data_IF_508478642567
#
_entry.id   IF_508478642567
#
_cell.length_a   1.000
_cell.length_b   1.000
_cell.length_c   1.000
_cell.angle_alpha   90.00
_cell.angle_beta   90.00
_cell.angle_gamma   90.00
#
_symmetry.space_group_name_H-M   'P 1'
#
loop_
_entity.id
_entity.type
_entity.pdbx_description
1 polymer ?
#
# COMPACT_ATOMS: atom_id res chain seq x y z
N UNK A 1 -35.44 -28.53 27.39
CA UNK A 1 -33.92 -28.40 26.87
C UNK A 1 -34.19 -27.89 25.77
N UNK A 2 -33.77 -26.94 25.27
CA UNK A 2 -34.00 -26.06 24.20
C UNK A 2 -32.99 -26.42 23.07
N UNK A 3 -33.42 -26.99 22.09
CA UNK A 3 -32.14 -27.60 20.94
C UNK A 3 -30.79 -27.00 20.60
N UNK A 4 -29.83 -26.74 20.56
CA UNK A 4 -29.07 -25.94 20.50
C UNK A 4 -29.07 -24.77 18.68
N UNK A 5 -29.39 -23.90 18.78
CA UNK A 5 -29.54 -23.22 17.74
C UNK A 5 -28.62 -23.27 16.97
N UNK A 6 -28.47 -24.21 15.67
CA UNK A 6 -27.11 -24.13 15.01
C UNK A 6 -27.35 -23.37 14.32
N UNK A 7 -25.43 -22.00 14.81
CA UNK A 7 -25.68 -21.12 13.90
C UNK A 7 -24.93 -20.56 12.44
N UNK A 8 -26.05 -20.22 12.56
CA UNK A 8 -26.12 -20.08 10.66
C UNK A 8 -24.50 -19.75 10.27
N UNK A 9 -24.07 -20.02 9.14
CA UNK A 9 -22.72 -19.64 8.68
C UNK A 9 -23.29 -18.06 7.86
N UNK A 10 -22.22 -17.23 8.07
CA UNK A 10 -22.69 -16.03 7.43
C UNK A 10 -21.34 -15.66 6.26
N UNK A 11 -21.60 -15.68 5.42
CA UNK A 11 -20.48 -14.97 4.55
C UNK A 11 -20.79 -13.49 4.90
N UNK A 12 -18.69 -13.48 4.95
CA UNK A 12 -18.13 -12.03 5.32
C UNK A 12 -17.65 -11.06 4.07
N UNK A 13 -17.22 -11.98 2.98
CA UNK A 13 -17.04 -11.03 1.72
C UNK A 13 -16.94 -12.46 0.39
N UNK A 14 -17.74 -11.65 -0.50
CA UNK A 14 -17.52 -12.44 -1.55
C UNK A 14 -16.87 -11.69 -2.76
N UNK A 15 -16.41 -12.30 -3.65
CA UNK A 15 -15.00 -12.09 -4.92
C UNK A 15 -15.13 -13.31 -5.54
N UNK A 16 -15.19 -12.48 -7.12
CA UNK A 16 -14.96 -13.66 -7.77
C UNK A 16 -13.52 -14.92 -7.62
N UNK A 17 -12.60 -14.43 -6.97
CA UNK A 17 -11.38 -14.97 -6.78
C UNK A 17 -11.80 -15.76 -5.36
N UNK A 18 -11.93 -15.31 -3.87
CA UNK A 18 -12.29 -15.59 -3.08
C UNK A 18 -13.69 -15.43 -2.29
N UNK A 19 -13.82 -16.07 -1.47
CA UNK A 19 -15.16 -16.08 -0.33
C UNK A 19 -14.77 -16.41 0.72
N UNK A 20 -15.14 -15.34 1.80
CA UNK A 20 -15.04 -15.20 2.79
C UNK A 20 -16.33 -15.84 3.80
N UNK A 21 -15.99 -16.75 4.93
CA UNK A 21 -17.60 -17.04 5.84
C UNK A 21 -16.88 -17.38 7.30
N UNK A 22 -17.98 -16.68 7.86
CA UNK A 22 -17.94 -17.31 9.41
C UNK A 22 -18.95 -17.67 9.95
N UNK A 23 -18.92 -18.98 10.93
CA UNK A 23 -19.75 -19.62 11.79
C UNK A 23 -19.38 -19.46 13.27
N UNK A 24 -20.17 -18.32 14.05
CA UNK A 24 -20.39 -18.37 15.14
C UNK A 24 -20.71 -19.88 15.78
N UNK A 25 -19.41 -19.77 16.64
CA UNK A 25 -19.43 -21.16 17.53
C UNK A 25 -19.80 -21.00 19.34
N UNK A 26 -19.49 -19.52 19.69
CA UNK A 26 -20.20 -18.65 20.59
C UNK A 26 -20.39 -17.14 20.57
N UNK A 27 -21.79 -16.88 20.91
CA UNK A 27 -21.50 -15.22 20.76
C UNK A 27 -21.07 -14.55 21.35
N UNK A 28 -20.36 -13.98 21.57
CA UNK A 28 -19.21 -12.55 21.99
C UNK A 28 -20.28 -11.36 22.62
N UNK A 29 -19.89 -10.21 23.26
CA UNK A 29 -20.57 -8.94 23.49
C UNK A 29 -20.89 -7.79 22.41
N UNK A 30 -22.13 -7.93 21.52
CA UNK A 30 -22.73 -7.54 20.47
C UNK A 30 -22.16 -5.54 20.55
N UNK A 31 -21.47 -5.06 22.03
CA UNK A 31 -21.32 -3.47 21.92
C UNK A 31 -20.20 -2.99 21.55
N UNK A 32 -19.07 -4.49 21.42
CA UNK A 32 -17.53 -3.93 21.22
C UNK A 32 -17.29 -4.91 19.64
N UNK A 33 -17.07 -4.19 18.48
CA UNK A 33 -17.08 -4.96 17.29
C UNK A 33 -15.72 -4.24 17.16
N UNK A 34 -14.46 -4.91 16.93
CA UNK A 34 -13.08 -4.01 15.56
C UNK A 34 -13.51 -3.06 14.77
N UNK A 35 -12.89 -2.42 14.55
CA UNK A 35 -12.89 -1.43 13.48
C UNK A 35 -11.39 -0.75 12.72
N UNK A 36 -11.00 -0.27 12.11
CA UNK A 36 -10.26 0.21 11.39
C UNK A 36 -8.80 0.81 13.02
N UNK A 37 -7.80 -0.06 12.68
CA UNK A 37 -6.60 0.20 14.06
C UNK A 37 -7.15 0.18 15.71
N UNK A 38 -8.03 -0.62 15.62
CA UNK A 38 -8.98 -1.24 16.51
C UNK A 38 -7.23 -2.49 16.89
N UNK A 39 -7.14 -2.59 18.07
CA UNK A 39 -6.16 -3.37 18.82
C UNK A 39 -7.28 -4.56 18.98
N UNK A 40 -7.11 -6.06 18.53
CA UNK A 40 -7.49 -7.18 18.97
C UNK A 40 -6.37 -8.33 19.61
N UNK A 41 -7.01 -8.49 20.76
CA UNK A 41 -6.16 -9.83 21.34
C UNK A 41 -6.80 -11.24 20.88
N UNK A 42 -6.49 -11.63 20.31
CA UNK A 42 -7.31 -13.22 19.72
C UNK A 42 -6.32 -14.17 19.87
N UNK A 43 -6.80 -15.71 19.59
CA UNK A 43 -6.48 -17.06 20.22
C UNK A 43 -6.84 -17.77 18.26
N UNK A 44 -5.63 -18.24 17.83
CA UNK A 44 -6.20 -19.17 16.59
C UNK A 44 -6.15 -20.00 17.14
N UNK A 45 -6.77 -21.39 17.03
CA UNK A 45 -6.44 -22.54 16.86
C UNK A 45 -6.76 -23.57 15.65
N UNK A 46 -6.50 -24.88 15.78
CA UNK A 46 -6.85 -25.82 14.13
C UNK A 46 -7.17 -25.06 12.89
N UNK A 47 -5.64 -24.50 12.84
CA UNK A 47 -5.59 -23.93 11.49
C UNK A 47 -4.80 -24.98 10.24
N UNK A 48 -6.00 -25.28 9.46
CA UNK A 48 -5.89 -25.97 8.48
C UNK A 48 -6.12 -25.33 7.34
N UNK A 49 -4.83 -25.57 6.43
CA UNK A 49 -4.80 -25.47 4.81
C UNK A 49 -5.12 -26.60 3.91
N UNK A 50 -5.59 -26.79 3.62
CA UNK A 50 -6.19 -27.77 2.08
C UNK A 50 -5.79 -27.02 0.77
N UNK A 51 -5.75 -27.83 -0.32
CA UNK A 51 -6.03 -27.72 -1.52
C UNK A 51 -6.41 -28.66 -2.06
N UNK A 52 -6.72 -28.79 -3.90
CA UNK A 52 -7.44 -30.25 -4.40
C UNK A 52 -6.74 -31.32 -4.19
N UNK A 53 -5.13 -30.95 -3.98
CA UNK A 53 -4.31 -32.07 -3.51
C UNK A 53 -4.02 -32.81 -2.37
N UNK A 54 -4.82 -32.10 -1.26
CA UNK A 54 -4.85 -32.35 0.52
C UNK A 54 -4.01 -30.87 0.97
N UNK A 55 -3.27 -31.28 2.43
CA UNK A 55 -2.62 -30.85 3.15
C UNK A 55 -1.56 -29.55 2.15
N UNK A 56 -1.97 -28.20 1.97
CA UNK A 56 -0.85 -27.15 1.31
C UNK A 56 -0.09 -26.46 2.82
N UNK A 57 0.83 -25.64 2.41
CA UNK A 57 1.19 -24.76 3.34
C UNK A 57 0.50 -23.22 3.23
N UNK A 58 0.79 -23.22 4.19
CA UNK A 58 0.55 -21.58 4.38
C UNK A 58 1.62 -20.33 3.52
N UNK A 59 1.56 -19.52 3.45
CA UNK A 59 2.09 -18.38 2.77
C UNK A 59 2.88 -17.76 4.03
N UNK A 60 3.99 -17.42 3.78
CA UNK A 60 5.01 -17.78 4.68
C UNK A 60 5.48 -16.55 5.20
N UNK A 61 4.51 -15.09 4.56
CA UNK A 61 4.44 -13.92 5.44
C UNK A 61 3.54 -13.56 5.91
N UNK A 62 2.37 -14.80 6.18
CA UNK A 62 1.60 -14.55 7.25
C UNK A 62 2.10 -13.97 8.56
N UNK A 63 1.39 -13.21 9.54
CA UNK A 63 2.06 -13.34 10.70
C UNK A 63 1.04 -13.58 11.65
N UNK A 64 -0.29 -13.88 11.20
CA UNK A 64 -0.83 -14.80 12.17
C UNK A 64 -1.39 -16.05 11.62
N UNK A 65 -1.39 -16.35 10.89
CA UNK A 65 -1.46 -18.24 10.74
C UNK A 65 -0.07 -18.62 10.26
N UNK A 66 -0.20 -19.02 11.88
CA UNK A 66 1.33 -20.40 12.26
C UNK A 66 -0.28 -21.45 12.79
N UNK A 67 0.21 -22.69 13.23
CA UNK A 67 -0.08 -23.61 13.88
C UNK A 67 -1.03 -23.65 15.25
N UNK A 68 -0.12 -22.59 15.90
CA UNK A 68 -1.30 -22.09 16.66
C UNK A 68 -0.89 -20.10 17.19
N UNK A 69 -1.38 -19.35 17.30
CA UNK A 69 -1.07 -18.06 17.68
C UNK A 69 -2.43 -17.31 18.49
N UNK A 70 -1.36 -16.80 20.10
CA UNK A 70 -2.08 -16.19 21.12
C UNK A 70 -1.68 -14.66 20.98
N UNK A 71 -2.09 -14.00 20.95
CA UNK A 71 -1.34 -12.51 20.51
C UNK A 71 -2.55 -11.41 19.87
N UNK A 72 -1.60 -10.09 19.85
CA UNK A 72 -2.70 -8.52 19.18
C UNK A 72 -2.20 -8.62 17.62
N UNK A 73 -3.25 -8.50 17.21
CA UNK A 73 -3.30 -8.08 15.66
C UNK A 73 -3.76 -6.25 15.64
N UNK A 74 -3.45 -5.44 15.50
CA UNK A 74 -3.27 -4.22 15.11
C UNK A 74 -4.80 -4.23 13.47
N UNK A 75 -5.95 -3.97 13.44
CA UNK A 75 -6.55 -3.99 12.21
C UNK A 75 -6.06 -3.22 11.39
N UNK A 76 -5.76 -3.23 9.98
CA UNK A 76 -5.41 -2.29 9.23
C UNK A 76 -4.13 -2.31 8.76
N UNK A 77 -3.54 -3.07 10.04
CA UNK A 77 -1.83 -3.00 9.64
C UNK A 77 -1.16 -4.48 8.82
N UNK A 78 -1.76 -5.06 8.35
CA UNK A 78 -1.58 -6.61 7.96
C UNK A 78 -1.06 -6.04 6.34
N UNK A 79 0.02 -7.16 5.69
CA UNK A 79 0.35 -6.34 4.59
C UNK A 79 0.16 -7.99 3.68
N UNK A 80 0.09 -9.17 4.53
CA UNK A 80 -0.47 -9.81 3.88
C UNK A 80 -1.86 -10.30 3.00
N UNK A 81 -2.04 -10.75 2.21
CA UNK A 81 -3.38 -10.96 1.80
C UNK A 81 -4.17 -11.58 2.44
N UNK A 82 -4.04 -12.48 2.91
CA UNK A 82 -4.43 -13.21 3.86
C UNK A 82 -5.08 -13.04 4.94
N UNK A 83 -4.10 -12.62 5.82
CA UNK A 83 -4.08 -11.90 6.77
C UNK A 83 -5.11 -10.44 6.85
N UNK A 84 -5.12 -9.78 5.22
CA UNK A 84 -6.10 -8.97 5.67
C UNK A 84 -7.59 -9.28 5.22
N UNK A 85 -7.76 -10.70 4.54
CA UNK A 85 -9.24 -11.03 4.63
C UNK A 85 -9.33 -11.98 5.62
N UNK A 86 -8.08 -12.13 6.75
CA UNK A 86 -8.61 -12.79 8.14
C UNK A 86 -9.06 -11.32 8.95
N UNK A 87 -8.50 -10.24 8.81
CA UNK A 87 -9.23 -8.94 9.33
C UNK A 87 -10.40 -8.65 9.21
N UNK A 88 -11.22 -8.92 7.95
CA UNK A 88 -12.43 -8.84 7.58
C UNK A 88 -13.41 -9.92 8.53
N UNK A 89 -12.72 -10.80 8.74
CA UNK A 89 -13.47 -11.50 9.65
C UNK A 89 -13.76 -11.04 11.45
N UNK A 90 -12.31 -10.66 11.92
CA UNK A 90 -12.10 -10.29 13.44
C UNK A 90 -12.98 -8.72 12.77
N UNK A 91 -13.13 -8.16 11.73
CA UNK A 91 -13.96 -6.87 11.96
C UNK A 91 -15.87 -7.34 11.89
N UNK A 92 -15.98 -8.34 11.71
CA UNK A 92 -17.53 -9.46 11.72
C UNK A 92 -17.83 -9.64 13.45
N UNK A 93 -16.41 -9.92 14.08
CA UNK A 93 -17.11 -10.29 15.75
C UNK A 93 -17.19 -9.55 16.39
N UNK A 94 -17.35 -9.76 17.55
CA UNK A 94 -18.19 -9.36 19.07
C UNK A 94 -16.70 -9.71 20.15
N UNK A 95 -16.81 -8.96 20.81
CA UNK A 95 -15.78 -9.33 22.01
C UNK A 95 -16.36 -10.46 22.71
N UNK A 96 -15.38 -11.44 23.15
CA UNK A 96 -15.36 -12.53 23.92
C UNK A 96 -16.54 -13.57 22.74
N UNK A 97 -16.31 -13.61 21.46
CA UNK A 97 -16.69 -14.20 20.24
C UNK A 97 -16.29 -15.04 19.99
N UNK A 98 -16.53 -16.66 19.35
CA UNK A 98 -15.43 -17.79 19.02
C UNK A 98 -16.65 -18.08 18.26
N UNK A 99 -15.63 -18.19 17.07
CA UNK A 99 -16.16 -18.49 15.69
C UNK A 99 -15.25 -19.12 14.72
N UNK A 100 -16.01 -20.25 13.77
CA UNK A 100 -14.87 -20.94 12.74
C UNK A 100 -15.03 -19.91 11.44
N UNK A 101 -13.93 -19.73 10.96
CA UNK A 101 -13.65 -19.03 9.87
C UNK A 101 -12.92 -19.54 9.06
N UNK A 102 -13.87 -19.50 7.87
CA UNK A 102 -13.14 -20.07 6.31
C UNK A 102 -12.97 -18.86 5.65
N UNK A 103 -11.44 -18.79 5.01
CA UNK A 103 -11.24 -18.40 3.50
C UNK A 103 -11.15 -19.48 2.30
N UNK A 104 -11.60 -18.87 1.24
CA UNK A 104 -11.65 -20.04 0.03
C UNK A 104 -11.14 -18.87 -1.13
N UNK A 105 -10.17 -19.57 -1.70
CA UNK A 105 -9.17 -18.79 -2.78
C UNK A 105 -9.46 -19.86 -4.04
N UNK A 106 -9.98 -18.89 -5.27
CA UNK A 106 -10.15 -19.75 -6.34
C UNK A 106 -9.33 -18.95 -7.50
N UNK A 107 -9.06 -19.88 -8.68
CA UNK A 107 -8.71 -19.08 -9.92
C UNK A 107 -9.50 -18.90 -10.51
N UNK A 108 -8.91 -17.68 -11.74
CA UNK A 108 -9.59 -17.39 -12.84
C UNK A 108 -10.90 -18.42 -13.00
N UNK A 109 -10.49 -19.79 -13.18
CA UNK A 109 -11.78 -20.66 -13.84
C UNK A 109 -12.26 -21.11 -13.11
N UNK A 110 -12.60 -20.71 -11.70
CA UNK A 110 -13.14 -20.99 -10.65
C UNK A 110 -12.40 -22.22 -9.30
N UNK A 111 -11.86 -22.89 -10.48
CA UNK A 111 -11.09 -24.23 -9.30
C UNK A 111 -10.42 -23.65 -8.28
N UNK A 112 -10.38 -24.76 -7.35
CA UNK A 112 -9.86 -24.31 -5.67
C UNK A 112 -8.43 -24.09 -5.60
N UNK A 113 -7.65 -23.04 -5.55
CA UNK A 113 -6.53 -23.05 -5.15
C UNK A 113 -5.74 -23.57 -3.53
N UNK A 114 -6.75 -22.58 -3.10
CA UNK A 114 -6.70 -23.27 -1.79
C UNK A 114 -8.12 -22.60 -0.54
N UNK A 115 -7.90 -23.49 0.63
CA UNK A 115 -9.09 -23.26 1.66
C UNK A 115 -8.24 -23.49 2.82
N UNK A 116 -7.91 -22.16 3.50
CA UNK A 116 -7.57 -21.77 5.01
C UNK A 116 -8.81 -21.88 5.91
N UNK A 117 -9.13 -22.69 7.05
CA UNK A 117 -9.90 -22.93 8.23
C UNK A 117 -9.50 -23.31 9.53
N UNK A 118 -9.55 -21.99 10.62
CA UNK A 118 -9.52 -22.21 11.63
C UNK A 118 -10.06 -21.48 12.87
N UNK A 119 -10.39 -22.02 14.32
CA UNK A 119 -11.30 -21.39 15.01
C UNK A 119 -10.53 -20.25 15.91
N UNK A 120 -11.23 -19.43 15.93
CA UNK A 120 -10.80 -18.27 16.35
C UNK A 120 -11.17 -17.47 17.38
N UNK A 121 -11.16 -17.39 18.93
CA UNK A 121 -11.65 -16.38 19.52
C UNK A 121 -11.27 -15.06 19.81
N UNK A 122 -12.09 -13.99 19.64
CA UNK A 122 -12.05 -12.46 19.78
C UNK A 122 -11.92 -12.41 21.29
N UNK A 123 -10.03 -12.61 22.22
CA UNK A 123 -10.83 -12.26 23.79
C UNK A 123 -10.73 -10.76 24.27
N UNK A 124 -10.03 -9.67 23.67
CA UNK A 124 -10.52 -8.48 24.24
C UNK A 124 -10.23 -7.37 22.47
N UNK A 125 -10.77 -6.57 22.89
CA UNK A 125 -11.35 -5.27 21.89
C UNK A 125 -10.49 -4.52 22.46
N UNK A 126 -9.64 -3.35 22.23
CA UNK A 126 -9.29 -2.08 22.57
C UNK A 126 -9.77 -0.97 21.67
N UNK A 127 -10.59 -0.32 21.46
CA UNK A 127 -11.03 0.83 20.72
C UNK A 127 -10.07 1.77 21.03
N UNK A 128 -9.35 1.96 19.82
CA UNK A 128 -9.12 3.59 19.49
C UNK A 128 -9.78 4.62 19.18
N UNK A 129 -9.00 5.75 18.90
CA UNK A 129 -10.20 6.69 19.05
C UNK A 129 -10.32 6.64 17.64
N UNK A 130 -11.49 7.34 16.60
CA UNK A 130 -11.97 7.00 15.29
C UNK A 130 -10.50 8.10 14.57
N UNK A 131 -10.14 7.92 13.37
CA UNK A 131 -8.85 8.21 12.67
C UNK A 131 -9.37 9.58 13.16
N UNK A 132 -10.57 9.96 12.45
CA UNK A 132 -10.84 11.77 12.54
C UNK A 132 -10.34 12.45 13.52
N UNK A 133 -10.36 11.51 14.51
CA UNK A 133 -10.35 12.22 15.91
C UNK A 133 -8.90 12.56 17.01
N UNK A 134 -7.97 11.80 15.78
CA UNK A 134 -6.57 12.01 15.98
C UNK A 134 -5.75 13.18 16.19
N UNK A 135 -5.22 12.86 17.23
CA UNK A 135 -3.77 14.71 17.07
C UNK A 135 -3.14 14.62 15.79
N UNK A 136 -2.52 15.70 15.66
CA UNK A 136 -2.05 15.81 14.53
C UNK A 136 -0.28 15.10 14.07
N UNK A 137 0.03 14.93 15.66
CA UNK A 137 0.99 13.68 16.21
C UNK A 137 0.83 12.31 15.64
N UNK A 138 -0.19 12.00 16.31
CA UNK A 138 -0.40 10.34 15.69
C UNK A 138 -0.91 10.15 14.44
N UNK A 139 -1.33 11.14 14.16
CA UNK A 139 -1.58 11.25 12.00
C UNK A 139 -0.29 10.88 11.47
N UNK A 140 0.78 12.22 12.04
CA UNK A 140 1.92 11.94 11.43
C UNK A 140 3.24 10.78 11.98
N UNK A 141 2.75 10.30 12.84
CA UNK A 141 3.42 8.91 13.69
C UNK A 141 3.19 8.01 12.57
N UNK A 142 1.76 7.71 12.68
CA UNK A 142 1.56 6.18 11.94
C UNK A 142 1.64 6.81 9.88
N UNK A 143 1.64 8.21 9.31
CA UNK A 143 2.63 8.18 7.94
C UNK A 143 3.93 7.54 8.04
N UNK A 144 4.70 7.89 9.42
CA UNK A 144 6.14 7.74 9.75
C UNK A 144 5.81 6.02 9.55
N UNK A 145 5.49 5.25 10.19
CA UNK A 145 5.37 4.03 10.36
C UNK A 145 4.80 3.43 8.76
N UNK A 146 3.61 3.70 8.38
CA UNK A 146 3.43 3.44 7.33
C UNK A 146 4.10 3.58 6.19
N UNK A 147 5.35 4.62 6.22
CA UNK A 147 6.29 4.86 4.99
C UNK A 147 7.18 4.07 5.17
N UNK A 148 7.76 3.64 6.36
CA UNK A 148 8.71 2.30 6.92
C UNK A 148 8.37 1.29 6.07
N UNK A 149 6.87 0.69 6.72
CA UNK A 149 6.61 -0.18 5.85
C UNK A 149 6.72 -0.29 4.81
N UNK A 150 6.14 0.33 4.01
CA UNK A 150 6.31 0.49 2.51
C UNK A 150 7.56 0.82 1.77
N UNK A 151 8.03 1.13 2.26
CA UNK A 151 9.68 1.01 1.76
C UNK A 151 10.18 -0.58 1.93
N UNK A 152 10.28 -1.12 3.29
CA UNK A 152 10.42 -3.04 3.18
C UNK A 152 9.78 -3.64 2.13
N UNK A 153 8.67 -3.06 1.92
CA UNK A 153 7.65 -3.94 1.06
C UNK A 153 8.33 -3.68 -0.52
N UNK A 154 8.72 -2.15 -0.73
CA UNK A 154 9.79 -2.18 -1.65
C UNK A 154 11.01 -3.49 -1.73
N UNK A 155 11.60 -3.21 -0.91
CA UNK A 155 12.99 -4.39 -0.83
C UNK A 155 12.54 -5.47 -0.77
N UNK A 156 11.78 -5.89 -0.81
CA UNK A 156 10.70 -7.64 -0.94
C UNK A 156 9.91 -7.70 -2.62
N UNK A 157 10.07 -6.68 -3.12
CA UNK A 157 9.51 -6.53 -4.71
C UNK A 157 8.06 -6.75 -4.31
N UNK A 158 7.23 -6.30 -3.43
CA UNK A 158 6.18 -6.09 -3.06
C UNK A 158 5.40 -4.78 -3.55
N UNK A 159 5.10 -4.13 -4.79
CA UNK A 159 5.08 -2.87 -5.32
C UNK A 159 3.57 -2.74 -4.94
N UNK A 160 2.43 -3.32 -4.90
CA UNK A 160 1.40 -3.29 -4.86
C UNK A 160 0.73 -2.68 -3.58
N UNK A 161 1.07 -3.21 -2.73
CA UNK A 161 1.45 -3.37 -1.14
C UNK A 161 1.91 -2.17 -0.85
N UNK A 162 3.14 -1.86 -1.16
CA UNK A 162 4.11 -0.72 -0.96
C UNK A 162 3.27 0.58 -1.38
N UNK A 163 2.39 0.43 -2.39
CA UNK A 163 1.81 1.83 -2.75
C UNK A 163 0.90 1.89 -1.86
N UNK A 164 0.05 0.99 -1.65
CA UNK A 164 -1.16 1.05 -0.43
C UNK A 164 -0.29 1.52 0.69
N UNK A 165 0.79 1.45 1.21
CA UNK A 165 1.02 2.20 2.76
C UNK A 165 1.39 3.00 2.54
N UNK A 166 1.68 3.55 1.31
CA UNK A 166 2.28 5.12 0.87
C UNK A 166 1.09 5.63 1.00
N UNK A 167 0.22 5.25 0.11
CA UNK A 167 -1.34 6.37 -0.04
C UNK A 167 -2.09 6.51 1.52
N UNK A 168 -1.74 5.30 1.94
CA UNK A 168 -2.09 5.52 3.31
C UNK A 168 -1.63 6.61 4.33
N UNK A 169 -0.44 6.58 4.49
CA UNK A 169 0.52 7.16 4.74
C UNK A 169 0.43 9.13 4.39
N UNK A 170 0.16 8.65 2.76
CA UNK A 170 0.27 10.36 2.67
C UNK A 170 -1.37 10.78 2.95
N UNK A 171 -2.57 9.91 2.64
CA UNK A 171 -3.69 10.71 3.03
C UNK A 171 -3.63 10.63 4.26
N UNK A 172 -2.91 10.24 5.36
CA UNK A 172 -2.72 10.88 7.19
C UNK A 172 -2.45 12.23 7.17
N UNK A 173 -1.29 12.13 6.57
CA UNK A 173 -0.43 13.79 6.62
C UNK A 173 -1.33 14.96 5.98
N UNK A 174 -2.10 14.51 4.85
CA UNK A 174 -3.26 15.27 4.12
C UNK A 174 -4.40 15.63 5.50
N UNK A 175 -4.94 14.51 6.03
CA UNK A 175 -5.90 14.50 7.34
C UNK A 175 -5.68 15.64 8.26
N UNK A 176 -3.93 15.85 8.70
CA UNK A 176 -3.72 17.28 9.47
C UNK A 176 -4.05 18.64 9.24
N UNK A 177 -4.23 18.66 7.56
CA UNK A 177 -4.25 20.01 7.02
C UNK A 177 -5.83 20.61 7.10
N UNK A 178 -6.17 21.55 7.64
CA UNK A 178 -5.33 23.07 7.86
C UNK A 178 -4.05 22.49 8.92
N UNK A 179 -2.72 23.65 9.18
CA UNK A 179 -1.95 22.75 10.45
C UNK A 179 -2.25 24.37 11.46
N UNK A 180 -2.89 24.47 12.79
CA UNK A 180 -2.70 26.19 13.13
C UNK A 180 -1.35 26.24 13.30
N UNK A 181 -0.38 27.64 12.68
CA UNK A 181 0.65 27.93 12.99
C UNK A 181 1.09 28.48 14.71
N UNK A 182 -0.07 28.62 15.54
CA UNK A 182 -0.02 28.96 16.77
C UNK A 182 -0.28 27.42 17.42
N UNK A 183 0.10 26.12 16.78
CA UNK A 183 0.03 24.49 17.68
C UNK A 183 1.08 24.26 17.25
N UNK A 184 1.40 24.61 16.10
CA UNK A 184 3.27 23.57 15.37
C UNK A 184 3.97 24.33 15.03
N UNK A 185 5.21 24.32 15.37
CA UNK A 185 5.91 24.76 15.22
C UNK A 185 7.01 24.80 13.66
N UNK A 186 7.08 25.89 13.32
CA UNK A 186 8.11 26.06 11.97
C UNK A 186 8.77 24.25 11.14
N UNK A 187 9.00 23.57 12.35
CA UNK A 187 10.34 22.74 12.02
C UNK A 187 9.29 21.44 11.81
N UNK A 188 8.31 21.23 12.47
CA UNK A 188 7.35 20.26 12.35
C UNK A 188 6.64 20.53 11.14
N UNK A 189 6.36 21.54 10.50
CA UNK A 189 5.65 21.84 9.37
C UNK A 189 6.85 21.71 8.18
N UNK A 190 8.05 21.63 8.75
CA UNK A 190 8.86 21.50 7.33
C UNK A 190 9.73 20.06 7.52
N UNK A 191 9.58 19.47 8.48
CA UNK A 191 9.06 18.03 8.78
C UNK A 191 8.42 17.01 8.15
N UNK A 192 7.18 17.64 7.81
CA UNK A 192 5.53 16.92 7.14
C UNK A 192 5.93 17.42 5.51
N UNK A 193 6.12 18.38 5.27
CA UNK A 193 6.78 19.01 3.74
C UNK A 193 7.58 17.78 3.07
N UNK A 194 8.95 17.75 4.41
CA UNK A 194 9.51 16.61 3.58
C UNK A 194 9.06 14.72 3.49
N UNK A 195 8.55 15.04 4.40
CA UNK A 195 7.76 13.79 4.47
C UNK A 195 7.10 13.80 3.47
N UNK A 196 6.37 14.76 2.54
CA UNK A 196 5.29 14.44 1.67
C UNK A 196 5.96 14.16 0.67
N UNK A 197 7.08 14.84 0.26
CA UNK A 197 8.01 14.86 -1.06
C UNK A 197 8.14 13.55 -0.85
N UNK A 198 8.89 12.75 0.13
CA UNK A 198 9.37 11.36 0.23
C UNK A 198 8.06 10.26 -0.22
N UNK A 199 6.82 10.67 0.26
CA UNK A 199 5.73 9.64 0.04
C UNK A 199 5.24 10.14 -1.77
N UNK A 200 5.30 11.34 -2.34
CA UNK A 200 4.96 11.50 -3.74
C UNK A 200 5.80 10.57 -4.41
N UNK A 201 7.49 11.13 -4.09
CA UNK A 201 8.53 10.16 -4.84
C UNK A 201 7.83 8.55 -4.56
N UNK A 202 7.85 7.75 -3.25
CA UNK A 202 7.93 6.87 -3.17
C UNK A 202 6.59 5.68 -4.05
N UNK A 203 5.31 6.84 -4.20
CA UNK A 203 4.13 6.39 -5.00
C UNK A 203 4.63 6.81 -6.42
N UNK A 204 5.30 7.35 -6.74
CA UNK A 204 5.81 8.05 -8.35
C UNK A 204 7.18 6.60 -8.62
N UNK A 205 7.59 6.30 -7.70
CA UNK A 205 8.20 4.69 -7.94
C UNK A 205 7.75 3.84 -8.23
N UNK A 206 6.02 3.72 -7.36
CA UNK A 206 5.40 2.44 -7.66
C UNK A 206 4.64 2.45 -8.54
N UNK A 207 4.26 3.66 -9.11
CA UNK A 207 3.37 3.97 -10.61
C UNK A 207 4.31 3.62 -11.83
N UNK A 208 5.82 3.83 -11.40
CA UNK A 208 6.64 3.43 -12.79
C UNK A 208 6.88 2.59 -12.71
N UNK A 209 6.59 1.33 -12.03
CA UNK A 209 7.01 0.28 -11.71
C UNK A 209 5.75 -0.67 -12.97
N UNK A 210 5.02 -0.07 -12.68
CA UNK A 210 3.62 -0.33 -13.45
C UNK A 210 3.41 0.34 -15.15
N UNK A 211 4.22 1.00 -15.32
CA UNK A 211 4.09 1.85 -16.36
C UNK A 211 3.15 2.96 -16.64
N UNK A 212 2.69 3.09 -15.44
CA UNK A 212 1.45 4.24 -15.07
C UNK A 212 2.19 5.58 -15.33
N UNK A 213 2.97 6.02 -16.57
CA UNK A 213 4.03 7.07 -17.03
C UNK A 213 2.86 8.74 -16.55
N UNK A 214 1.58 8.44 -16.65
CA UNK A 214 0.66 10.20 -16.26
C UNK A 214 0.64 10.06 -15.06
N UNK A 215 0.45 9.40 -14.38
CA UNK A 215 0.19 9.32 -12.69
C UNK A 215 1.74 9.54 -11.77
N UNK A 216 2.40 9.03 -12.73
CA UNK A 216 4.02 9.22 -12.55
C UNK A 216 4.28 10.62 -12.68
N UNK A 217 4.27 11.45 -13.39
CA UNK A 217 4.03 12.45 -13.95
C UNK A 217 3.55 13.40 -12.78
N UNK A 218 1.94 13.11 -12.61
CA UNK A 218 1.61 13.79 -11.91
C UNK A 218 2.02 13.71 -10.56
N UNK A 219 2.33 12.79 -9.60
CA UNK A 219 3.12 12.84 -8.31
C UNK A 219 4.75 13.64 -8.28
N UNK A 220 5.33 13.14 -9.33
CA UNK A 220 6.87 13.89 -9.32
C UNK A 220 6.19 15.48 -9.51
N UNK A 221 5.32 15.95 -10.22
CA UNK A 221 5.23 17.33 -10.20
C UNK A 221 4.79 17.85 -8.97
N UNK A 222 3.82 17.23 -7.83
CA UNK A 222 3.23 17.60 -6.63
C UNK A 222 4.85 17.30 -5.98
N UNK A 223 5.66 16.43 -6.02
CA UNK A 223 7.06 16.54 -5.00
C UNK A 223 7.59 17.66 -5.99
N UNK A 224 7.67 17.91 -6.56
CA UNK A 224 8.82 19.01 -7.36
C UNK A 224 8.34 20.92 -7.14
N UNK A 225 6.32 20.33 -6.52
CA UNK A 225 5.92 22.03 -6.31
C UNK A 225 6.54 22.33 -4.55
N UNK A 226 6.80 21.14 -3.97
CA UNK A 226 7.10 21.34 -2.24
C UNK A 226 8.85 21.54 -2.38
N UNK A 227 9.19 20.46 -3.10
CA UNK A 227 10.68 20.39 -3.39
C UNK A 227 11.44 20.56 -4.78
N UNK A 228 11.81 21.85 -5.73
CA UNK A 228 12.14 22.43 -7.08
C UNK A 228 13.53 21.27 -7.47
N UNK A 229 14.49 21.38 -6.48
CA UNK A 229 15.53 20.31 -6.34
C UNK A 229 15.70 19.44 -6.85
N UNK A 230 14.38 18.08 -6.36
CA UNK A 230 14.48 17.11 -6.14
C UNK A 230 15.16 15.89 -7.15
N UNK A 231 16.14 15.68 -7.14
CA UNK A 231 17.08 15.16 -7.94
C UNK A 231 16.09 13.62 -8.59
N UNK A 232 15.46 13.02 -7.03
CA UNK A 232 14.58 11.45 -7.64
C UNK A 232 13.25 12.04 -8.32
N UNK A 233 13.00 12.92 -7.84
CA UNK A 233 11.46 13.11 -8.87
C UNK A 233 11.77 13.95 -10.15
N UNK A 234 12.80 14.34 -10.28
CA UNK A 234 13.43 14.65 -12.26
C UNK A 234 13.63 13.50 -12.44
N UNK A 235 14.26 12.45 -12.03
CA UNK A 235 14.75 11.35 -12.72
C UNK A 235 13.71 10.59 -13.20
N UNK A 236 12.82 10.44 -11.85
CA UNK A 236 11.59 9.63 -12.36
C UNK A 236 10.50 9.88 -13.50
N UNK A 237 10.51 11.71 -13.51
CA UNK A 237 9.43 12.28 -14.43
C UNK A 237 10.24 12.21 -15.82
N UNK A 238 11.70 12.32 -15.93
CA UNK A 238 12.52 11.65 -17.02
C UNK A 238 11.89 10.49 -17.47
N UNK A 239 12.52 9.76 -16.59
CA UNK A 239 11.69 8.12 -16.89
C UNK A 239 10.31 8.03 -17.53
N UNK A 240 9.33 8.55 -16.81
CA UNK A 240 7.73 8.74 -17.18
C UNK A 240 7.42 9.11 -18.78
N UNK A 241 8.09 10.69 -18.76
CA UNK A 241 8.64 11.17 -20.13
C UNK A 241 8.80 10.24 -21.14
N UNK A 242 10.16 9.63 -21.11
CA UNK A 242 10.73 8.54 -21.74
C UNK A 242 10.06 7.24 -21.97
N UNK A 243 8.95 7.04 -21.17
CA UNK A 243 8.16 5.97 -21.63
C UNK A 243 6.96 6.16 -22.46
N UNK A 244 6.25 7.72 -22.33
CA UNK A 244 5.61 8.25 -23.13
C UNK A 244 5.90 8.86 -24.68
N UNK A 245 7.58 8.47 -25.22
CA UNK A 245 8.40 8.78 -26.19
C UNK A 245 8.32 10.52 -26.23
N UNK A 246 8.13 10.85 -25.10
CA UNK A 246 8.65 12.78 -24.88
C UNK A 246 9.68 12.50 -24.51
N UNK A 247 10.78 12.58 -25.44
CA UNK A 247 12.24 13.12 -25.40
C UNK A 247 12.65 14.12 -25.07
N UNK A 248 11.59 15.16 -25.90
CA UNK A 248 12.52 16.17 -25.33
C UNK A 248 12.36 16.64 -24.04
N UNK A 249 10.85 16.76 -23.57
CA UNK A 249 10.91 16.66 -22.13
C UNK A 249 11.75 15.98 -21.15
N UNK A 250 11.47 14.56 -22.12
CA UNK A 250 12.67 13.86 -20.66
C UNK A 250 14.08 14.31 -20.76
N UNK A 251 14.75 14.85 -21.84
CA UNK A 251 15.87 15.57 -21.81
C UNK A 251 15.68 16.46 -20.90
N UNK A 252 14.92 17.54 -20.80
CA UNK A 252 14.86 19.04 -20.13
C UNK A 252 14.72 18.26 -18.69
N UNK A 253 14.32 17.12 -18.07
CA UNK A 253 14.49 16.93 -17.10
C UNK A 253 15.32 16.48 -16.76
N UNK A 254 16.28 15.08 -17.45
CA UNK A 254 17.08 14.59 -16.79
C UNK A 254 18.48 16.00 -16.64
N UNK A 255 18.45 17.09 -17.77
CA UNK A 255 19.38 17.85 -17.73
C UNK A 255 19.48 18.76 -16.30
N UNK A 256 18.26 19.30 -15.94
CA UNK A 256 17.46 19.82 -15.00
C UNK A 256 18.65 19.10 -13.43
N UNK A 257 18.05 17.33 -13.76
CA UNK A 257 18.67 16.86 -12.20
C UNK A 257 20.16 16.48 -12.55
N UNK A 258 21.45 17.18 -13.65
CA UNK A 258 22.27 16.84 -13.73
C UNK A 258 23.25 18.25 -13.21
N UNK A 259 22.08 19.45 -13.47
CA UNK A 259 22.53 20.57 -12.89
C UNK A 259 22.59 20.71 -11.92
N UNK A 260 21.92 19.81 -11.09
CA UNK A 260 21.69 19.87 -9.24
C UNK A 260 23.01 19.05 -8.88
N UNK A 261 23.14 17.76 -9.96
CA UNK A 261 23.90 17.21 -9.34
C UNK A 261 24.76 16.59 -10.23
N UNK A 262 25.70 17.21 -11.18
CA UNK A 262 26.65 16.54 -11.70
C UNK A 262 27.00 14.95 -11.86
N UNK A 263 27.17 14.70 -10.72
CA UNK A 263 28.06 13.20 -10.22
C UNK A 263 26.71 12.42 -10.23
N UNK A 264 25.74 12.75 -10.37
CA UNK A 264 24.81 11.85 -10.05
C UNK A 264 24.90 10.56 -11.79
N UNK A 265 25.44 9.25 -10.83
CA UNK A 265 25.59 8.28 -11.58
C UNK A 265 24.54 7.63 -12.40
N UNK A 266 23.07 7.85 -11.88
CA UNK A 266 21.62 7.07 -12.22
C UNK A 266 21.82 8.35 -13.36
N UNK A 267 21.76 9.83 -13.16
CA UNK A 267 21.07 10.80 -13.96
C UNK A 267 22.01 10.70 -15.53
N UNK A 268 23.22 10.87 -15.46
CA UNK A 268 24.27 10.41 -16.19
C UNK A 268 23.97 9.36 -17.29
N UNK A 269 23.80 8.19 -16.69
CA UNK A 269 23.59 6.98 -17.49
C UNK A 269 22.06 7.04 -18.67
N UNK A 270 20.97 7.80 -17.27
CA UNK A 270 19.97 8.21 -18.11
C UNK A 270 20.20 8.78 -19.53
N UNK A 271 20.71 10.21 -19.02
CA UNK A 271 21.05 10.93 -20.23
C UNK A 271 22.03 10.70 -21.56
N UNK A 272 22.99 9.67 -21.19
CA UNK A 272 23.29 8.71 -21.94
C UNK A 272 22.60 8.09 -22.39
N UNK A 273 22.06 7.55 -22.61
CA UNK A 273 20.53 6.66 -23.30
C UNK A 273 19.84 7.37 -23.92
N UNK A 274 19.60 9.02 -23.49
CA UNK A 274 18.64 9.56 -24.34
C UNK A 274 18.91 10.20 -25.65
N UNK A 275 20.27 10.26 -25.48
CA UNK A 275 21.52 11.46 -26.01
C UNK A 275 21.22 10.74 -27.66
N UNK A 276 21.48 9.89 -27.89
CA UNK A 276 21.11 9.13 -29.52
C UNK A 276 19.11 9.50 -30.11
N UNK A 277 19.12 9.65 -29.61
CA UNK A 277 17.12 9.80 -29.92
C UNK A 277 16.87 11.24 -29.22
N UNK A 278 17.30 11.92 -28.87
CA UNK A 278 17.85 13.85 -29.32
C UNK A 278 18.55 14.13 -30.62
N UNK A 279 19.16 13.49 -31.09
CA UNK A 279 20.38 13.59 -31.64
C UNK A 279 19.39 13.52 -33.22
N UNK A 280 19.21 12.31 -32.73
CA UNK A 280 18.08 11.84 -33.88
C UNK A 280 16.80 12.54 -34.38
N UNK A 281 16.00 12.82 -33.07
CA UNK A 281 14.89 14.13 -33.59
C UNK A 281 15.45 15.70 -34.22
N UNK A 282 16.87 15.60 -33.86
CA UNK A 282 17.17 17.37 -33.95
C UNK A 282 17.56 17.25 -35.65
N UNK A 283 18.08 15.83 -35.77
CA UNK A 283 18.69 15.62 -37.60
C UNK A 283 17.30 15.37 -38.22
N UNK A 284 16.26 15.26 -37.67
CA UNK A 284 14.83 14.96 -38.38
C UNK A 284 14.15 15.97 -38.94
N UNK A 285 14.24 16.82 -37.70
CA UNK A 285 13.96 18.20 -38.06
C UNK A 285 14.67 19.33 -38.19
N UNK A 286 15.68 18.59 -38.74
CA UNK A 286 16.83 20.21 -39.49
C UNK A 286 16.29 19.79 -41.24
N UNK A 287 16.48 18.28 -41.62
CA UNK A 287 16.02 17.59 -42.78
C UNK A 287 14.62 18.22 -43.40
N UNK A 288 13.34 18.16 -42.48
CA UNK A 288 12.66 18.83 -42.85
C UNK A 288 12.28 20.23 -43.18
N UNK A 289 12.85 21.19 -42.29
CA UNK A 289 13.22 22.50 -42.30
C UNK A 289 13.98 22.62 -43.76
N UNK A 290 15.14 22.13 -44.35
CA UNK A 290 15.82 22.30 -45.37
C UNK A 290 14.98 21.94 -46.65
N UNK A 291 13.97 20.91 -46.32
CA UNK A 291 12.78 20.53 -47.89
C UNK A 291 11.46 21.64 -47.95
N UNK A 292 11.31 22.54 -46.25
CA UNK A 292 10.20 23.18 -46.49
C UNK A 292 11.02 24.58 -46.65
N UNK A 293 11.93 24.96 -46.91
CA UNK A 293 12.45 26.31 -46.78
C UNK A 293 14.03 26.00 -47.94
N UNK A 294 14.27 25.46 -48.18
CA UNK A 294 15.38 25.04 -49.53
C UNK A 294 15.07 24.66 -50.94
#
# INVERSE_FOLDING_TARGET
>A
MSSPKMHKETIVSTRPDREIRKKVIKPGDYTLVPYEDSRCKIVLTDVKCTNESGNCEIEPVSRVFSRSFDGNVLIGDSDSFIDKDFELVLQQMCCGEVCEATMVYRNKDGALVKQISCQVELKEVTEEQLISDWSWERLYEAAVHHKERGVDLIKQGRTADAFRRFNKALKMLIATEPLDPKVVSEQVVKDMVELKVKLYNNLAHCQLQYDEYEATLELCNKALKFDPVNIKALYRKCSAHSGLHMYEDAWTDIQSALRIDPNDKAAQLKANSLKPKIEKINKDYTTVIKKMFG
#
